data_IF_070323465095
#
_entry.id   IF_070323465095
#
_cell.length_a   1.000
_cell.length_b   1.000
_cell.length_c   1.000
_cell.angle_alpha   90.00
_cell.angle_beta   90.00
_cell.angle_gamma   90.00
#
_symmetry.space_group_name_H-M   'P 1'
#
loop_
_entity.id
_entity.type
_entity.pdbx_description
1 polymer ?
#
# COMPACT_ATOMS: atom_id res chain seq x y z
N UNK A 1 -35.93 -23.02 22.98
CA UNK A 1 -34.51 -22.60 22.99
C UNK A 1 -33.85 -21.42 23.72
N UNK A 2 -34.23 -20.48 23.42
CA UNK A 2 -34.27 -18.71 23.71
C UNK A 2 -34.46 -18.92 25.30
N UNK A 3 -35.44 -19.53 26.02
CA UNK A 3 -36.25 -19.67 26.88
C UNK A 3 -34.89 -20.28 28.45
N UNK A 4 -34.15 -21.37 27.36
CA UNK A 4 -33.55 -21.73 28.69
C UNK A 4 -31.74 -20.45 28.56
N UNK A 5 -31.68 -20.40 27.43
CA UNK A 5 -30.55 -19.62 27.04
C UNK A 5 -30.78 -18.00 28.45
N UNK A 6 -31.76 -17.97 28.01
CA UNK A 6 -31.83 -16.81 29.25
C UNK A 6 -31.48 -17.05 30.55
N UNK A 7 -32.41 -18.07 31.02
CA UNK A 7 -32.03 -18.84 31.82
C UNK A 7 -30.59 -18.99 32.76
N UNK A 8 -30.02 -19.69 31.74
CA UNK A 8 -28.58 -19.58 32.03
C UNK A 8 -27.50 -17.99 31.39
N UNK A 9 -28.21 -16.76 31.71
CA UNK A 9 -27.48 -15.86 31.88
C UNK A 9 -26.72 -15.37 30.70
N UNK A 10 -27.15 -15.86 29.50
CA UNK A 10 -27.41 -14.45 28.04
C UNK A 10 -28.57 -13.81 28.08
N UNK A 11 -27.77 -12.41 28.01
CA UNK A 11 -28.70 -11.18 27.98
C UNK A 11 -28.75 -10.54 26.16
N UNK A 12 -27.97 -10.81 25.86
CA UNK A 12 -28.19 -10.53 24.51
C UNK A 12 -28.71 -10.79 23.47
N UNK A 13 -29.64 -10.42 22.81
CA UNK A 13 -30.71 -10.90 21.58
C UNK A 13 -29.33 -11.05 19.87
N UNK A 14 -28.33 -10.87 20.27
CA UNK A 14 -27.49 -11.24 18.70
C UNK A 14 -27.27 -12.38 18.81
N UNK A 15 -26.85 -12.38 17.82
CA UNK A 15 -26.63 -14.16 16.82
C UNK A 15 -25.18 -14.27 17.31
N UNK A 16 -24.89 -15.43 18.30
CA UNK A 16 -23.51 -16.07 18.47
C UNK A 16 -22.90 -15.68 16.86
N UNK A 17 -21.45 -15.79 16.81
CA UNK A 17 -20.71 -15.18 16.23
C UNK A 17 -20.43 -16.94 15.12
N UNK A 18 -21.30 -17.24 14.43
CA UNK A 18 -21.30 -18.31 13.52
C UNK A 18 -20.03 -18.41 12.74
N UNK A 19 -19.89 -19.96 12.82
CA UNK A 19 -18.80 -20.54 11.86
C UNK A 19 -19.10 -20.84 10.58
N UNK A 20 -19.27 -18.95 9.53
CA UNK A 20 -19.36 -19.20 8.92
C UNK A 20 -18.89 -20.55 7.33
N UNK A 21 -19.24 -20.50 6.74
CA UNK A 21 -17.97 -21.27 5.08
C UNK A 21 -16.59 -20.63 5.65
N UNK A 22 -15.66 -22.17 5.66
CA UNK A 22 -14.37 -21.50 5.53
C UNK A 22 -14.05 -20.95 4.10
N UNK A 23 -13.77 -19.39 3.89
CA UNK A 23 -13.47 -18.71 2.50
C UNK A 23 -12.06 -19.57 2.41
N UNK A 24 -11.58 -20.65 2.21
CA UNK A 24 -10.35 -21.72 1.06
C UNK A 24 -9.59 -20.42 1.15
N UNK A 25 -10.12 -19.43 0.32
CA UNK A 25 -9.41 -18.37 -0.47
C UNK A 25 -8.45 -17.29 0.67
N UNK A 26 -9.33 -16.98 1.45
CA UNK A 26 -8.67 -16.25 3.20
C UNK A 26 -7.90 -17.23 4.11
N UNK A 27 -7.15 -17.54 3.48
CA UNK A 27 -6.12 -17.97 4.62
C UNK A 27 -4.73 -17.41 4.77
N UNK A 28 -3.74 -17.58 5.58
CA UNK A 28 -2.75 -16.90 5.39
C UNK A 28 -1.44 -17.06 4.74
N UNK A 29 -1.74 -18.30 3.71
CA UNK A 29 -0.66 -19.09 3.35
C UNK A 29 -1.39 -18.16 2.13
N UNK A 30 -2.12 -17.60 1.52
CA UNK A 30 -3.12 -17.07 0.07
C UNK A 30 -2.67 -15.45 0.95
N UNK A 31 -2.73 -14.81 1.72
CA UNK A 31 -2.62 -13.07 2.06
C UNK A 31 -1.09 -13.41 1.83
N UNK A 32 -0.14 -14.00 1.78
CA UNK A 32 1.14 -13.91 1.51
C UNK A 32 1.39 -14.19 0.25
N UNK A 33 1.13 -15.31 -0.43
CA UNK A 33 0.92 -15.10 -1.45
C UNK A 33 0.26 -13.85 -2.74
N UNK A 34 -0.80 -13.12 -2.02
CA UNK A 34 -1.02 -12.00 -2.73
C UNK A 34 0.11 -10.54 -2.31
N UNK A 35 0.33 -10.83 -1.09
CA UNK A 35 1.14 -10.31 -0.50
C UNK A 35 2.59 -10.19 -1.69
N UNK A 36 3.07 -11.06 -1.25
CA UNK A 36 4.10 -10.88 -2.34
C UNK A 36 4.07 -10.91 -3.77
N UNK A 37 3.11 -11.40 -4.78
CA UNK A 37 2.67 -10.57 -6.13
C UNK A 37 2.91 -9.15 -5.95
N UNK A 38 1.79 -8.53 -5.24
CA UNK A 38 1.75 -7.43 -5.41
C UNK A 38 3.41 -6.47 -4.78
N UNK A 39 4.12 -7.08 -4.10
CA UNK A 39 5.19 -6.21 -3.43
C UNK A 39 5.98 -6.29 -4.84
N UNK A 40 6.24 -7.55 -5.54
CA UNK A 40 6.87 -7.43 -7.09
C UNK A 40 6.46 -7.08 -8.11
N UNK A 41 5.20 -6.83 -8.33
CA UNK A 41 5.03 -5.69 -9.24
C UNK A 41 3.35 -4.88 -8.35
N UNK A 42 3.61 -3.97 -8.07
CA UNK A 42 2.71 -2.87 -7.54
C UNK A 42 1.41 -2.12 -8.55
N UNK A 43 1.66 -2.69 -10.14
CA UNK A 43 0.89 -2.22 -11.14
C UNK A 43 0.00 -3.42 -12.06
N UNK A 44 -0.22 -4.52 -10.67
CA UNK A 44 -0.85 -5.67 -11.22
C UNK A 44 -2.34 -5.03 -10.82
N UNK A 45 -3.30 -5.45 -11.91
CA UNK A 45 -4.85 -5.15 -11.38
C UNK A 45 -5.19 -6.60 -10.39
N UNK A 46 -6.48 -6.71 -9.97
CA UNK A 46 -7.14 -7.54 -9.02
C UNK A 46 -7.28 -8.79 -9.35
N UNK A 47 -7.88 -8.33 -11.05
CA UNK A 47 -7.81 -9.70 -11.38
C UNK A 47 -7.10 -10.90 -12.04
N UNK A 48 -5.57 -9.67 -12.50
CA UNK A 48 -4.69 -10.67 -12.91
C UNK A 48 -3.79 -11.29 -11.37
N UNK A 49 -4.02 -10.69 -10.11
CA UNK A 49 -3.76 -11.18 -8.89
C UNK A 49 -4.92 -12.52 -8.36
N UNK A 50 -5.78 -12.59 -8.80
CA UNK A 50 -6.89 -13.56 -8.66
C UNK A 50 -6.85 -14.63 -9.63
N UNK A 51 -6.55 -14.34 -10.64
CA UNK A 51 -6.24 -15.07 -11.94
C UNK A 51 -4.92 -16.18 -11.06
N UNK A 52 -3.39 -15.04 -11.11
CA UNK A 52 -2.34 -16.05 -9.99
C UNK A 52 -2.40 -16.26 -9.34
N UNK A 53 -3.31 -16.30 -8.29
CA UNK A 53 -3.56 -16.91 -6.64
C UNK A 53 -4.47 -18.22 -7.57
N UNK A 54 -5.66 -18.14 -8.67
CA UNK A 54 -6.28 -19.18 -8.42
C UNK A 54 -7.61 -18.88 -7.18
N UNK A 55 -8.05 -17.38 -6.85
CA UNK A 55 -9.29 -17.40 -6.87
C UNK A 55 -10.16 -16.16 -7.38
N UNK A 56 -11.39 -15.74 -6.88
CA UNK A 56 -12.06 -14.79 -7.16
C UNK A 56 -11.73 -13.84 -7.18
N UNK A 57 -12.28 -12.77 -7.99
CA UNK A 57 -11.32 -11.73 -7.66
C UNK A 57 -11.96 -10.47 -6.67
N UNK A 58 -13.58 -10.61 -5.99
CA UNK A 58 -13.98 -10.74 -5.07
C UNK A 58 -12.98 -11.00 -3.77
N UNK A 59 -12.80 -12.31 -3.50
CA UNK A 59 -11.34 -12.81 -2.33
C UNK A 59 -10.33 -11.80 -2.77
N UNK A 60 -9.71 -12.13 -3.93
CA UNK A 60 -8.36 -11.01 -3.93
C UNK A 60 -8.67 -9.73 -3.18
N UNK A 61 -10.15 -8.69 -3.81
CA UNK A 61 -10.08 -6.91 -3.19
C UNK A 61 -10.42 -7.73 -1.93
N UNK A 62 -10.53 -8.44 -1.39
CA UNK A 62 -11.49 -8.38 0.04
C UNK A 62 -9.69 -8.51 0.77
N UNK A 63 -8.61 -9.57 0.17
CA UNK A 63 -7.83 -10.03 1.35
C UNK A 63 -6.75 -8.93 0.80
N UNK A 64 -6.41 -8.01 -0.09
CA UNK A 64 -5.16 -6.67 -0.51
C UNK A 64 -6.33 -5.45 0.30
N UNK A 65 -8.04 -5.51 0.84
CA UNK A 65 -8.19 -4.30 1.54
C UNK A 65 -8.51 -4.29 2.33
N UNK A 66 -9.21 -5.83 3.28
CA UNK A 66 -9.94 -6.04 4.98
C UNK A 66 -8.14 -6.89 5.13
N UNK A 67 -7.84 -7.53 5.09
CA UNK A 67 -6.68 -8.42 5.02
C UNK A 67 -5.32 -7.66 5.35
N UNK A 68 -4.89 -7.39 4.29
CA UNK A 68 -3.58 -7.08 4.28
C UNK A 68 -3.86 -5.16 3.91
N UNK A 69 -4.53 -4.85 4.66
CA UNK A 69 -4.72 -2.73 4.21
C UNK A 69 -4.23 -2.47 3.40
N UNK A 70 -4.29 -3.13 2.27
CA UNK A 70 -3.38 -2.17 1.14
C UNK A 70 -4.46 -1.77 0.35
N UNK A 71 -4.33 0.21 -0.22
CA UNK A 71 -5.35 0.74 -1.08
C UNK A 71 -4.35 1.33 -2.46
N UNK A 72 -5.31 1.45 -3.20
CA UNK A 72 -4.48 1.69 -4.91
C UNK A 72 -4.34 3.11 -4.89
N UNK A 73 -3.22 3.57 -5.08
CA UNK A 73 -2.62 4.59 -5.32
C UNK A 73 -2.36 5.09 -7.09
N UNK A 74 -2.82 6.72 -7.46
CA UNK A 74 -2.77 6.45 -8.83
C UNK A 74 -0.94 6.73 -8.88
N UNK A 75 -0.28 6.26 -10.47
CA UNK A 75 1.09 6.71 -10.46
C UNK A 75 1.10 8.03 -10.06
N UNK A 76 2.60 8.61 -10.45
CA UNK A 76 2.86 9.95 -9.97
C UNK A 76 3.81 9.96 -11.49
N UNK A 77 3.32 11.26 -12.52
CA UNK A 77 3.90 11.33 -14.01
C UNK A 77 5.44 11.96 -13.52
N UNK A 78 6.76 11.47 -13.82
CA UNK A 78 7.85 11.65 -13.61
C UNK A 78 8.45 12.99 -14.79
N UNK A 79 8.95 13.89 -14.97
CA UNK A 79 8.85 14.75 -16.11
C UNK A 79 10.10 13.91 -17.33
N UNK A 80 10.64 13.36 -16.62
CA UNK A 80 12.02 12.63 -17.39
C UNK A 80 12.68 11.35 -16.90
N UNK A 81 12.68 10.44 -17.81
CA UNK A 81 13.85 9.01 -17.13
C UNK A 81 15.12 9.50 -17.03
N UNK A 82 15.37 9.52 -15.98
CA UNK A 82 17.26 9.70 -15.73
C UNK A 82 18.15 8.95 -15.77
N UNK A 83 19.20 8.91 -16.48
CA UNK A 83 20.14 7.75 -16.17
C UNK A 83 20.92 7.59 -14.93
N UNK A 84 21.45 6.47 -14.80
CA UNK A 84 21.97 6.57 -13.34
C UNK A 84 23.41 7.48 -12.91
N UNK A 85 23.68 8.17 -13.77
CA UNK A 85 24.97 8.91 -14.21
C UNK A 85 24.45 10.57 -13.76
N UNK A 86 23.16 10.70 -14.10
CA UNK A 86 22.40 12.14 -13.97
C UNK A 86 21.56 12.52 -12.67
N UNK A 87 21.41 10.65 -12.06
CA UNK A 87 20.93 10.95 -10.85
C UNK A 87 21.89 11.22 -9.36
N UNK A 88 23.06 10.15 -9.48
CA UNK A 88 24.49 10.73 -9.41
C UNK A 88 24.72 11.92 -9.34
N UNK A 89 24.52 12.42 -10.35
CA UNK A 89 25.22 13.92 -9.96
C UNK A 89 24.61 15.27 -9.72
N UNK A 90 22.92 14.94 -9.60
CA UNK A 90 22.00 15.37 -9.13
C UNK A 90 22.38 15.33 -7.77
N UNK A 91 22.21 14.06 -7.24
CA UNK A 91 22.67 13.62 -5.26
C UNK A 91 23.34 14.70 -5.16
N UNK A 92 24.95 14.19 -6.28
CA UNK A 92 25.98 14.92 -5.29
C UNK A 92 26.06 16.81 -4.90
N UNK A 93 25.24 17.38 -6.46
CA UNK A 93 25.21 18.88 -6.27
C UNK A 93 23.80 19.14 -5.32
N UNK A 94 22.94 18.63 -4.91
CA UNK A 94 21.90 18.49 -3.81
C UNK A 94 22.60 18.69 -2.46
N UNK A 95 23.66 17.55 -2.52
CA UNK A 95 24.22 17.38 -1.11
C UNK A 95 24.72 18.76 -0.99
N UNK A 96 25.78 18.78 -2.02
CA UNK A 96 27.02 20.12 -2.23
C UNK A 96 25.93 21.50 -1.84
N UNK A 97 24.82 21.40 -1.93
CA UNK A 97 24.00 23.04 -2.06
C UNK A 97 23.19 23.17 -0.71
N UNK A 98 23.06 21.45 0.11
CA UNK A 98 22.56 21.20 0.96
C UNK A 98 23.78 21.58 2.40
N UNK A 99 24.62 21.52 1.83
CA UNK A 99 25.88 21.38 3.23
C UNK A 99 26.28 22.64 3.05
N UNK A 100 26.19 23.71 1.99
CA UNK A 100 26.17 25.33 1.28
C UNK A 100 25.26 25.88 2.54
N UNK A 101 23.98 25.48 2.15
CA UNK A 101 22.80 26.31 2.87
C UNK A 101 23.00 25.85 4.77
N UNK A 102 23.79 24.94 4.88
CA UNK A 102 23.81 24.33 6.46
C UNK A 102 25.29 25.34 6.98
N UNK A 103 25.95 25.28 6.36
CA UNK A 103 27.19 26.41 6.86
C UNK A 103 27.21 28.03 6.53
N UNK A 104 26.89 28.37 5.60
CA UNK A 104 25.87 29.99 5.25
C UNK A 104 24.72 30.67 5.39
N UNK A 105 24.60 31.19 6.57
CA UNK A 105 23.14 31.56 6.81
C UNK A 105 22.18 32.75 5.52
N UNK A 106 23.37 33.37 5.09
CA UNK A 106 23.19 34.08 4.11
C UNK A 106 22.98 33.24 2.68
N UNK A 107 23.39 32.77 2.42
CA UNK A 107 23.30 31.84 1.36
C UNK A 107 21.95 32.11 0.31
N UNK A 108 20.78 31.75 0.94
CA UNK A 108 19.44 31.90 0.24
C UNK A 108 19.19 33.33 -0.27
N UNK A 109 20.21 34.04 0.90
CA UNK A 109 19.72 35.71 0.17
C UNK A 109 20.33 36.40 -0.90
N UNK A 110 21.37 35.68 -1.62
CA UNK A 110 22.21 36.11 -2.51
C UNK A 110 21.68 35.09 -3.83
N UNK A 111 20.79 34.14 -3.47
CA UNK A 111 20.57 33.62 -4.63
C UNK A 111 19.09 34.43 -5.77
N UNK A 112 19.54 34.20 -7.61
CA UNK A 112 18.50 35.22 -7.81
C UNK A 112 18.13 33.92 -9.37
N UNK A 113 16.95 33.13 -9.44
CA UNK A 113 16.65 32.58 -10.23
C UNK A 113 15.43 32.93 -11.38
N UNK A 114 15.61 32.61 -12.23
CA UNK A 114 14.29 32.61 -13.37
C UNK A 114 14.62 31.61 -14.24
N UNK A 115 13.53 30.97 -15.13
CA UNK A 115 13.30 30.21 -15.72
C UNK A 115 12.29 30.60 -17.18
N UNK A 116 11.90 29.97 -18.29
CA UNK A 116 11.20 30.64 -19.14
C UNK A 116 9.49 29.52 -19.59
N UNK A 117 8.63 30.19 -19.79
CA UNK A 117 7.49 29.28 -19.63
C UNK A 117 6.84 29.43 -21.35
#
# INVERSE_FOLDING_TARGET
>A
EWFNRFKDGRTSAESEQRCGRSQTARSAANDERVRNLVMADRRLTVQEIAKEVGMSKDSAHAILREDLNMNRGAAKFVPKLLSPEKKDLRFDVAQDLLDTANTDPGFLNTLITGDES
#
